data_IF_883015800169
#
_entry.id   IF_883015800169
#
_cell.length_a   1.000
_cell.length_b   1.000
_cell.length_c   1.000
_cell.angle_alpha   90.00
_cell.angle_beta   90.00
_cell.angle_gamma   90.00
#
_symmetry.space_group_name_H-M   'P 1'
#
loop_
_entity.id
_entity.type
_entity.pdbx_description
1 polymer ?
#
# COMPACT_ATOMS: atom_id res chain seq x y z
N UNK A 1 2.04 1.68 5.61
CA UNK A 1 3.19 0.93 5.58
C UNK A 1 3.99 0.65 7.15
N UNK A 2 4.80 -0.38 7.60
CA UNK A 2 5.40 -0.05 8.50
C UNK A 2 6.88 0.91 8.41
N UNK A 3 7.81 0.83 9.74
CA UNK A 3 8.63 1.54 10.04
C UNK A 3 9.53 0.95 8.87
N UNK A 4 10.03 -0.47 9.06
CA UNK A 4 10.98 -0.89 8.26
C UNK A 4 10.58 -0.94 6.63
N UNK A 5 9.75 -0.95 6.39
CA UNK A 5 9.20 -0.92 5.01
C UNK A 5 9.56 0.70 4.58
N UNK A 6 8.98 1.72 5.23
CA UNK A 6 9.10 3.16 5.30
C UNK A 6 10.82 3.45 4.56
N UNK A 7 11.72 2.63 6.28
CA UNK A 7 13.49 2.89 5.76
C UNK A 7 14.00 2.54 4.46
N UNK A 8 13.49 1.37 4.07
CA UNK A 8 13.72 0.79 2.98
C UNK A 8 13.43 1.55 1.73
N UNK A 9 12.09 1.78 1.58
CA UNK A 9 11.94 3.23 0.81
C UNK A 9 12.59 4.38 0.71
N UNK A 10 12.72 5.19 1.61
CA UNK A 10 13.70 6.21 2.48
C UNK A 10 14.88 6.09 1.57
N UNK A 11 15.97 4.73 2.04
CA UNK A 11 16.79 4.13 1.04
C UNK A 11 17.11 4.34 0.03
N UNK A 12 15.86 4.54 -0.87
CA UNK A 12 15.70 4.43 -2.74
C UNK A 12 15.13 2.65 -2.89
N UNK A 13 14.93 2.38 -2.51
CA UNK A 13 14.23 0.97 -2.98
C UNK A 13 12.84 1.07 -3.31
N UNK A 14 12.24 0.00 -4.14
CA UNK A 14 11.14 0.38 -4.82
C UNK A 14 10.34 -0.21 -3.72
N UNK A 15 8.91 0.12 -4.14
CA UNK A 15 7.62 -0.63 -3.29
C UNK A 15 7.71 -2.32 -3.05
N UNK A 16 7.94 -2.76 -4.10
CA UNK A 16 8.05 -3.96 -3.65
C UNK A 16 9.07 -4.79 -2.90
N UNK A 17 10.35 -3.98 -2.74
CA UNK A 17 11.83 -4.55 -2.36
C UNK A 17 11.19 -3.69 -0.85
N UNK A 18 10.79 -2.68 -0.82
CA UNK A 18 10.54 -2.56 0.88
C UNK A 18 9.28 -3.57 1.43
N UNK A 19 8.40 -3.60 1.05
CA UNK A 19 7.67 -4.74 1.22
C UNK A 19 7.88 -6.05 1.65
N UNK A 20 8.61 -6.91 0.59
CA UNK A 20 9.32 -7.85 0.74
C UNK A 20 10.55 -8.34 1.06
N UNK A 21 11.25 -7.58 1.31
CA UNK A 21 12.90 -7.87 2.21
C UNK A 21 12.04 -7.96 3.22
N UNK A 22 11.64 -7.21 4.20
CA UNK A 22 11.29 -7.75 5.94
C UNK A 22 11.25 -8.94 5.99
N UNK A 23 10.13 -9.40 5.07
CA UNK A 23 9.40 -10.99 5.14
C UNK A 23 10.92 -11.99 4.59
N UNK A 24 11.61 -11.86 3.94
CA UNK A 24 12.86 -12.58 3.55
C UNK A 24 13.89 -12.46 4.62
N UNK A 25 14.39 -11.74 5.16
CA UNK A 25 15.44 -11.09 6.39
C UNK A 25 15.06 -11.75 7.28
N UNK A 26 13.66 -11.95 7.58
CA UNK A 26 13.21 -12.43 8.53
C UNK A 26 13.07 -14.08 8.74
N UNK A 27 12.72 -14.40 7.65
CA UNK A 27 12.61 -16.12 7.18
C UNK A 27 14.09 -16.68 7.27
N UNK A 28 15.52 -15.72 7.10
CA UNK A 28 16.84 -16.14 6.74
C UNK A 28 17.41 -15.82 8.44
N UNK A 29 16.58 -15.11 9.12
CA UNK A 29 16.89 -14.68 10.68
C UNK A 29 15.95 -15.85 11.56
N UNK A 30 15.33 -16.90 11.18
CA UNK A 30 14.47 -18.13 11.43
C UNK A 30 15.08 -18.97 11.19
N UNK A 31 15.62 -19.42 9.95
CA UNK A 31 16.81 -20.52 9.91
C UNK A 31 17.62 -20.70 10.61
N UNK A 32 18.37 -19.46 10.42
CA UNK A 32 19.62 -19.24 10.96
C UNK A 32 19.24 -19.68 12.59
N UNK A 33 18.38 -18.97 13.43
CA UNK A 33 18.24 -19.04 14.74
C UNK A 33 18.08 -20.96 14.63
N UNK A 34 17.04 -21.60 13.81
CA UNK A 34 16.82 -23.16 14.16
C UNK A 34 18.23 -23.64 13.93
N UNK A 35 18.76 -23.13 12.86
CA UNK A 35 20.09 -24.03 12.73
C UNK A 35 21.51 -24.08 14.19
N UNK A 36 20.55 -22.84 14.75
CA UNK A 36 21.76 -23.06 16.08
C UNK A 36 21.52 -23.70 16.78
N UNK A 37 19.85 -24.18 17.07
CA UNK A 37 19.12 -24.58 17.96
C UNK A 37 19.62 -25.92 17.72
N UNK A 38 19.13 -26.80 16.28
CA UNK A 38 19.63 -27.85 16.16
C UNK A 38 20.69 -28.43 16.22
N UNK A 39 22.04 -27.70 16.05
CA UNK A 39 23.23 -28.11 16.46
C UNK A 39 23.24 -28.49 18.13
N UNK A 40 22.66 -27.57 18.95
CA UNK A 40 22.88 -27.76 20.25
C UNK A 40 21.93 -29.13 20.98
N UNK A 41 20.12 -29.24 20.10
CA UNK A 41 19.57 -30.24 20.40
C UNK A 41 19.93 -31.91 19.64
N UNK A 42 21.07 -31.83 18.66
CA UNK A 42 21.73 -32.74 18.04
C UNK A 42 22.96 -33.44 19.38
N UNK A 43 22.93 -32.69 19.83
CA UNK A 43 24.12 -33.15 21.36
C UNK A 43 23.57 -33.52 22.44
N UNK A 44 21.82 -33.55 22.79
CA UNK A 44 21.39 -33.93 23.65
C UNK A 44 20.36 -34.52 23.86
N UNK A 45 20.65 -36.26 22.42
CA UNK A 45 19.96 -37.02 22.35
C UNK A 45 18.09 -37.18 22.74
N UNK A 46 17.89 -36.27 22.82
CA UNK A 46 16.54 -36.24 22.38
C UNK A 46 16.27 -36.99 21.08
N UNK A 47 14.82 -37.10 21.32
CA UNK A 47 13.57 -37.82 19.89
C UNK A 47 13.67 -36.51 19.07
N UNK A 48 14.35 -38.02 17.35
CA UNK A 48 14.83 -37.02 16.41
C UNK A 48 13.32 -36.33 15.67
N UNK A 49 12.30 -37.00 15.91
CA UNK A 49 11.16 -36.47 15.66
C UNK A 49 10.91 -34.44 16.21
N UNK A 50 11.14 -34.82 17.28
CA UNK A 50 10.61 -33.37 18.37
C UNK A 50 11.74 -32.50 18.26
N UNK A 51 13.20 -32.76 17.72
CA UNK A 51 13.73 -31.76 17.48
C UNK A 51 13.55 -31.38 16.27
N UNK A 52 12.96 -31.95 15.46
CA UNK A 52 12.73 -31.38 13.91
C UNK A 52 11.32 -30.88 14.12
N UNK A 53 10.65 -30.84 14.48
CA UNK A 53 9.25 -30.04 14.90
C UNK A 53 9.76 -28.83 16.10
N UNK A 54 10.40 -28.76 16.72
CA UNK A 54 10.99 -27.79 17.29
C UNK A 54 11.86 -26.90 16.23
N UNK A 55 12.79 -26.90 16.02
CA UNK A 55 13.79 -26.70 14.74
C UNK A 55 12.71 -25.83 13.41
N UNK A 56 11.30 -26.49 13.11
CA UNK A 56 10.61 -26.36 11.65
C UNK A 56 9.97 -24.89 12.23
N UNK A 57 9.52 -24.89 13.41
CA UNK A 57 8.33 -24.19 14.08
C UNK A 57 9.65 -22.85 14.45
N UNK A 58 10.52 -22.64 14.82
CA UNK A 58 11.35 -21.52 14.74
C UNK A 58 11.97 -21.56 13.68
N UNK A 59 12.06 -21.97 12.81
CA UNK A 59 12.60 -21.62 11.41
C UNK A 59 11.27 -20.56 10.70
N UNK A 60 10.03 -20.94 11.36
CA UNK A 60 8.95 -20.14 10.66
C UNK A 60 8.31 -18.97 11.05
N UNK A 61 8.95 -19.21 13.05
CA UNK A 61 8.17 -18.40 13.74
C UNK A 61 8.35 -16.57 13.35
N UNK A 62 9.58 -16.09 13.38
CA UNK A 62 10.03 -14.71 13.20
C UNK A 62 8.82 -14.56 11.56
N UNK A 63 8.98 -14.89 10.76
CA UNK A 63 8.64 -14.71 9.19
C UNK A 63 6.68 -14.53 9.91
N UNK A 64 5.98 -16.12 10.43
CA UNK A 64 4.67 -15.59 10.81
C UNK A 64 4.27 -14.92 11.47
N UNK A 65 5.03 -14.61 12.76
CA UNK A 65 4.61 -13.39 13.78
C UNK A 65 4.63 -11.94 12.55
N UNK A 66 5.70 -12.13 12.32
CA UNK A 66 5.51 -10.41 11.03
C UNK A 66 4.59 -10.67 10.18
N UNK A 67 4.21 -11.79 9.47
CA UNK A 67 2.68 -11.62 8.81
C UNK A 67 1.70 -11.54 9.23
N UNK A 68 1.23 -11.93 10.61
CA UNK A 68 0.32 -11.61 10.76
C UNK A 68 0.35 -10.14 11.54
N UNK A 69 1.28 -9.72 12.01
CA UNK A 69 1.23 -8.18 12.30
C UNK A 69 1.33 -7.49 10.93
N UNK A 70 1.86 -7.87 9.61
CA UNK A 70 2.04 -7.07 8.45
C UNK A 70 1.70 -8.22 7.57
N UNK A 71 0.21 -8.37 6.96
CA UNK A 71 -0.12 -9.64 5.99
C UNK A 71 0.13 -8.91 4.92
N UNK A 72 0.20 -9.60 3.76
CA UNK A 72 0.27 -9.70 2.21
C UNK A 72 -0.56 -9.86 1.63
N UNK A 73 -1.52 -8.56 1.16
CA UNK A 73 -3.05 -8.74 0.56
C UNK A 73 -2.52 -9.46 -1.26
N UNK A 74 -3.57 -9.22 -1.75
CA UNK A 74 -3.42 -9.61 -3.20
C UNK A 74 -3.30 -8.65 -4.05
N UNK A 75 -3.64 -6.99 -3.54
CA UNK A 75 -2.93 -5.80 -4.28
C UNK A 75 -1.34 -5.45 -3.94
N UNK A 76 -1.03 -6.26 -3.09
CA UNK A 76 0.66 -6.20 -3.27
C UNK A 76 0.97 -7.13 -3.90
N UNK A 77 0.84 -8.46 -4.66
CA UNK A 77 1.12 -9.52 -5.09
C UNK A 77 0.38 -9.35 -6.88
N UNK A 78 -0.95 -8.90 -6.99
CA UNK A 78 -1.35 -9.25 -8.86
C UNK A 78 -1.90 -7.52 -9.06
N UNK A 79 -1.76 -7.23 -10.23
CA UNK A 79 -2.29 -6.15 -10.78
C UNK A 79 -3.83 -6.05 -10.75
N UNK A 80 -4.30 -5.53 -10.27
CA UNK A 80 -5.63 -5.66 -10.18
C UNK A 80 -6.42 -4.30 -10.84
N UNK A 81 -5.88 -3.44 -11.29
CA UNK A 81 -6.19 -2.02 -11.84
C UNK A 81 -7.24 -2.20 -13.03
N UNK A 82 -8.06 -1.47 -12.95
CA UNK A 82 -8.93 -1.02 -14.11
C UNK A 82 -8.31 -0.01 -15.41
N UNK A 83 -9.13 0.00 -16.60
CA UNK A 83 -9.13 1.03 -17.45
C UNK A 83 -10.53 1.96 -17.46
N UNK A 84 -10.62 2.49 -16.60
CA UNK A 84 -11.86 3.42 -16.94
C UNK A 84 -12.34 4.11 -18.49
N UNK A 85 -13.24 3.96 -19.27
CA UNK A 85 -13.59 4.80 -20.49
C UNK A 85 -14.18 6.22 -19.81
N UNK A 86 -13.57 6.82 -19.73
CA UNK A 86 -13.94 8.80 -19.66
C UNK A 86 -12.85 9.47 -20.44
N UNK A 87 -13.96 10.60 -20.77
CA UNK A 87 -13.29 11.76 -21.37
C UNK A 87 -12.94 12.60 -20.89
N UNK A 88 -12.63 12.78 -19.36
CA UNK A 88 -12.52 13.98 -18.50
C UNK A 88 -11.09 14.06 -18.84
N UNK A 89 -10.70 15.55 -18.52
CA UNK A 89 -9.54 16.27 -18.54
C UNK A 89 -9.10 16.59 -17.28
N UNK A 90 -7.92 16.59 -16.83
CA UNK A 90 -7.23 17.06 -15.48
C UNK A 90 -6.22 17.75 -15.66
N UNK A 91 -6.34 18.58 -14.70
CA UNK A 91 -5.39 19.93 -15.03
C UNK A 91 -4.04 20.24 -14.78
N UNK A 92 -3.34 18.92 -14.91
CA UNK A 92 -1.95 18.16 -14.53
C UNK A 92 -1.31 17.14 -15.78
N UNK A 93 -0.21 17.34 -15.50
CA UNK A 93 -0.03 16.27 -16.64
C UNK A 93 0.07 14.86 -16.26
N UNK A 94 0.44 14.11 -15.22
CA UNK A 94 1.16 13.19 -14.36
C UNK A 94 0.62 13.53 -13.12
N UNK A 95 0.17 12.83 -12.81
CA UNK A 95 -0.62 12.73 -10.61
C UNK A 95 -1.52 11.35 -10.77
N UNK A 96 -1.24 11.02 -9.17
CA UNK A 96 -2.31 10.23 -8.61
C UNK A 96 -3.32 10.97 -8.01
N UNK A 97 -4.79 10.75 -8.41
CA UNK A 97 -5.98 11.11 -7.77
C UNK A 97 -6.63 10.20 -7.01
N UNK A 98 -6.79 10.60 -5.54
CA UNK A 98 -7.69 10.15 -4.65
C UNK A 98 -9.52 10.33 -4.45
N UNK A 99 -10.36 9.32 -4.90
CA UNK A 99 -11.27 10.17 -5.24
C UNK A 99 -12.32 9.67 -3.86
N UNK A 100 -12.81 10.56 -2.89
CA UNK A 100 -13.13 10.38 -1.50
C UNK A 100 -14.41 10.87 -1.33
N UNK A 101 -15.41 10.06 -0.58
CA UNK A 101 -16.85 10.15 -0.11
C UNK A 101 -16.63 11.13 0.88
N UNK A 102 -17.43 12.14 1.44
CA UNK A 102 -17.47 12.73 2.41
C UNK A 102 -18.14 12.00 3.77
N UNK A 103 -17.33 11.82 4.89
CA UNK A 103 -17.55 11.07 5.96
C UNK A 103 -16.51 9.09 5.85
N UNK A 104 -15.88 9.06 4.38
CA UNK A 104 -15.79 8.11 4.48
C UNK A 104 -14.91 7.24 5.09
N UNK A 105 -14.93 6.15 6.07
CA UNK A 105 -13.79 6.22 7.11
C UNK A 105 -12.76 5.13 5.75
N UNK A 106 -12.59 4.47 5.35
CA UNK A 106 -11.31 4.00 3.93
C UNK A 106 -10.99 4.98 3.27
N UNK A 107 -11.82 5.93 3.35
CA UNK A 107 -11.04 7.05 2.49
C UNK A 107 -10.40 8.12 3.43
N UNK A 108 -10.32 8.52 4.55
CA UNK A 108 -9.68 8.96 6.07
C UNK A 108 -8.64 8.12 6.09
N UNK A 109 -8.63 6.63 6.41
CA UNK A 109 -7.22 5.82 6.77
C UNK A 109 -6.44 5.83 5.40
N UNK A 110 -6.64 6.00 4.33
CA UNK A 110 -5.80 6.22 2.67
C UNK A 110 -5.05 7.69 3.31
N UNK A 111 -5.57 8.63 3.87
CA UNK A 111 -4.63 9.87 3.86
C UNK A 111 -3.21 9.86 4.56
N UNK A 112 -3.09 8.52 5.48
CA UNK A 112 -2.64 8.22 6.37
C UNK A 112 -0.89 7.45 5.62
N UNK A 113 -1.96 6.75 4.28
CA UNK A 113 -0.93 6.40 3.31
C UNK A 113 -0.33 6.77 2.60
N UNK A 114 -0.98 7.93 1.46
CA UNK A 114 -0.41 9.17 1.16
C UNK A 114 0.20 10.24 1.69
N UNK A 115 0.19 10.42 2.89
CA UNK A 115 1.27 11.19 3.47
C UNK A 115 2.55 10.38 3.44
N UNK A 116 2.64 9.03 3.85
CA UNK A 116 3.90 8.62 4.00
C UNK A 116 4.51 8.50 2.13
N UNK A 117 3.50 7.66 1.67
CA UNK A 117 4.40 7.63 0.48
C UNK A 117 3.91 9.17 -0.94
N UNK A 118 3.75 9.37 -0.48
CA UNK A 118 3.52 10.75 -2.12
C UNK A 118 4.68 11.49 -2.90
N UNK A 119 5.63 11.40 -1.78
CA UNK A 119 6.75 11.55 -2.77
C UNK A 119 7.85 10.68 -3.41
N UNK A 120 7.18 9.50 -3.09
CA UNK A 120 7.62 8.82 -3.97
C UNK A 120 7.12 8.23 -5.71
N UNK A 121 5.75 8.28 -5.12
CA UNK A 121 4.90 8.89 -6.23
C UNK A 121 5.25 9.82 -7.42
N UNK A 122 4.81 9.70 -8.58
CA UNK A 122 5.11 10.85 -9.61
C UNK A 122 4.46 11.43 -9.67
N UNK A 123 4.80 12.70 -9.97
CA UNK A 123 3.81 13.73 -10.27
C UNK A 123 3.20 14.35 -8.90
N UNK A 124 1.74 15.04 -9.14
CA UNK A 124 1.11 15.56 -7.68
C UNK A 124 -0.15 14.81 -7.61
N UNK A 125 0.43 14.47 -6.22
CA UNK A 125 -0.99 13.18 -5.41
C UNK A 125 -1.83 14.66 -5.31
N UNK A 126 -3.29 14.08 -5.16
CA UNK A 126 -4.48 15.02 -4.67
C UNK A 126 -5.23 14.25 -4.47
N UNK A 127 -6.59 14.86 -3.64
CA UNK A 127 -7.84 14.25 -3.33
C UNK A 127 -8.96 14.93 -3.69
N UNK A 128 -9.62 13.98 -4.56
CA UNK A 128 -10.49 14.86 -4.70
C UNK A 128 -11.69 14.58 -3.99
N UNK A 129 -12.87 15.04 -3.53
CA UNK A 129 -13.95 14.91 -2.46
C UNK A 129 -14.91 15.11 -3.11
N UNK A 130 -15.99 14.17 -3.20
CA UNK A 130 -17.46 14.43 -4.43
C UNK A 130 -18.39 14.90 -2.81
N UNK A 131 -18.07 15.69 -2.48
CA UNK A 131 -18.89 16.90 -1.55
C UNK A 131 -19.14 18.02 -1.95
N UNK A 132 -19.99 18.74 -1.94
CA UNK A 132 -20.72 19.96 -2.17
C UNK A 132 -20.31 21.00 -0.81
N UNK A 133 -19.98 20.58 0.36
CA UNK A 133 -19.70 21.83 1.51
C UNK A 133 -17.95 21.61 1.32
N UNK A 134 -17.74 22.73 1.88
CA UNK A 134 -16.36 22.94 1.87
C UNK A 134 -15.45 22.54 3.58
N UNK A 135 -16.76 22.05 4.52
CA UNK A 135 -16.17 21.47 5.35
C UNK A 135 -16.09 20.01 5.26
N UNK A 136 -16.16 19.19 3.94
CA UNK A 136 -16.35 18.25 3.75
C UNK A 136 -14.67 17.91 3.22
N UNK A 137 -14.13 18.75 2.31
CA UNK A 137 -12.79 18.90 1.97
C UNK A 137 -11.77 19.63 2.81
N UNK A 138 -12.62 20.47 3.64
CA UNK A 138 -11.42 20.47 5.13
C UNK A 138 -11.16 19.35 5.98
N UNK A 139 -12.24 18.70 6.33
CA UNK A 139 -12.42 17.30 7.03
C UNK A 139 -11.11 16.85 6.19
N UNK A 140 -10.95 16.36 5.11
CA UNK A 140 -9.65 15.67 4.26
C UNK A 140 -8.47 16.42 4.35
N UNK A 141 -8.41 17.29 3.80
CA UNK A 141 -7.14 18.40 3.83
C UNK A 141 -6.33 18.77 5.32
N UNK A 142 -7.06 18.92 6.24
CA UNK A 142 -6.76 18.60 7.90
C UNK A 142 -5.65 17.45 8.23
N UNK A 143 -6.37 16.33 8.13
CA UNK A 143 -5.28 15.13 7.55
C UNK A 143 -4.26 14.65 6.48
N UNK A 144 -4.01 15.48 5.50
CA UNK A 144 -3.30 15.05 4.87
C UNK A 144 -1.48 16.41 5.04
N UNK A 145 -0.99 15.86 4.65
CA UNK A 145 0.47 16.85 4.60
C UNK A 145 0.19 17.98 3.47
N UNK A 146 0.76 19.09 3.39
CA UNK A 146 0.72 20.35 2.65
C UNK A 146 1.20 19.95 1.28
N UNK A 147 1.83 18.79 0.70
CA UNK A 147 2.03 18.31 -0.80
C UNK A 147 1.40 17.51 -0.90
N UNK A 148 0.03 17.01 -0.37
CA UNK A 148 -1.24 16.49 -1.07
C UNK A 148 -2.58 17.62 -0.91
N UNK A 149 -2.84 17.70 -2.63
CA UNK A 149 -3.82 19.16 -2.38
C UNK A 149 -4.74 18.42 -2.14
N UNK A 150 -5.65 18.94 -1.75
CA UNK A 150 -7.31 18.71 -1.29
C UNK A 150 -8.36 19.77 -2.12
N UNK A 151 -9.16 18.93 -2.86
CA UNK A 151 -10.12 19.96 -3.25
C UNK A 151 -11.68 18.83 -3.37
N UNK A 152 -12.71 19.53 -3.71
CA UNK A 152 -13.91 19.62 -4.18
C UNK A 152 -13.46 18.97 -5.63
N UNK A 153 -14.61 17.73 -6.20
CA UNK A 153 -14.00 17.29 -7.69
C UNK A 153 -15.35 18.20 -8.75
N UNK A 154 -14.45 18.56 -9.49
CA UNK A 154 -15.23 19.48 -10.54
C UNK A 154 -15.90 18.75 -11.35
N UNK A 155 -16.12 17.93 -11.80
CA UNK A 155 -17.45 17.30 -12.54
C UNK A 155 -17.69 15.53 -12.03
N UNK A 156 -18.09 15.88 -10.73
CA UNK A 156 -19.09 14.64 -9.85
C UNK A 156 -19.46 13.66 -10.99
N UNK A 157 -20.80 14.09 -11.63
CA UNK A 157 -21.43 13.38 -12.49
C UNK A 157 -20.26 12.67 -13.82
N UNK A 158 -19.28 12.99 -14.05
CA UNK A 158 -18.55 12.06 -14.89
C UNK A 158 -17.59 11.21 -13.80
N UNK A 159 -17.31 11.58 -12.48
CA UNK A 159 -16.04 11.11 -11.68
C UNK A 159 -17.16 9.70 -10.94
N UNK A 160 -18.08 9.73 -10.60
CA UNK A 160 -18.82 8.74 -10.04
C UNK A 160 -18.97 7.56 -10.74
N UNK A 161 -19.53 7.17 -11.86
CA UNK A 161 -19.20 6.33 -12.94
C UNK A 161 -17.99 5.35 -12.83
N UNK A 162 -16.53 6.69 -12.90
CA UNK A 162 -15.62 6.20 -12.96
C UNK A 162 -15.12 5.03 -11.71
N UNK A 163 -15.56 5.66 -10.56
CA UNK A 163 -15.28 4.87 -8.74
C UNK A 163 -16.15 3.32 -9.03
N UNK A 164 -16.99 3.09 -9.77
CA UNK A 164 -17.57 1.85 -10.14
C UNK A 164 -18.50 1.55 -8.48
N UNK A 165 -18.81 2.71 -7.58
CA UNK A 165 -19.39 2.83 -6.87
C UNK A 165 -18.42 2.45 -5.29
N UNK A 166 -16.72 2.28 -5.51
CA UNK A 166 -16.32 1.38 -4.73
C UNK A 166 -15.26 3.35 -4.09
N UNK A 167 -14.63 3.31 -2.70
CA UNK A 167 -14.13 4.64 -2.40
C UNK A 167 -13.21 3.67 -1.21
N UNK A 168 -12.57 4.46 -1.18
CA UNK A 168 -11.50 5.62 -2.16
C UNK A 168 -11.51 4.81 -3.23
N UNK A 169 -11.18 5.27 -4.39
CA UNK A 169 -10.62 5.19 -5.69
C UNK A 169 -9.58 5.85 -5.82
N UNK A 170 -8.48 5.09 -6.68
CA UNK A 170 -7.15 5.46 -6.79
C UNK A 170 -7.15 5.61 -8.61
N UNK A 171 -6.87 6.82 -8.79
CA UNK A 171 -6.84 7.34 -10.63
C UNK A 171 -5.37 7.74 -11.08
N UNK A 172 -4.63 6.90 -11.92
CA UNK A 172 -3.52 7.01 -12.32
C UNK A 172 -3.61 8.36 -13.55
N UNK A 173 -3.06 9.53 -13.44
CA UNK A 173 -3.35 10.16 -14.56
C UNK A 173 -1.86 10.11 -15.33
N UNK A 174 -1.87 10.45 -16.92
CA UNK A 174 -1.11 10.35 -17.46
C UNK A 174 -1.13 11.47 -18.97
N UNK A 175 -0.35 12.65 -19.44
CA UNK A 175 -0.90 13.24 -20.32
C UNK A 175 -2.62 13.67 -20.09
N UNK A 176 -3.00 13.86 -19.10
CA UNK A 176 -3.98 14.49 -18.18
C UNK A 176 -5.43 13.70 -18.46
N UNK A 177 -5.31 12.31 -18.77
CA UNK A 177 -6.17 11.35 -18.63
C UNK A 177 -5.88 10.63 -17.38
N UNK A 178 -6.95 9.74 -17.65
CA UNK A 178 -6.90 8.93 -16.86
C UNK A 178 -6.40 7.26 -17.11
N UNK A 179 -5.50 6.77 -16.84
CA UNK A 179 -4.30 5.43 -18.12
C UNK A 179 -5.20 4.34 -16.92
N UNK A 180 -5.38 4.19 -15.71
CA UNK A 180 -5.77 3.11 -14.79
C UNK A 180 -6.14 3.26 -13.74
N UNK A 181 -7.02 3.06 -13.16
CA UNK A 181 -7.90 2.80 -11.38
C UNK A 181 -7.98 1.59 -10.77
N UNK A 182 -7.99 1.91 -9.73
CA UNK A 182 -7.78 0.71 -8.62
C UNK A 182 -9.05 0.89 -7.19
N UNK A 183 -9.37 0.43 -7.06
CA UNK A 183 -10.65 0.39 -5.88
C UNK A 183 -9.37 0.36 -4.28
N UNK A 184 -10.16 0.42 -3.47
CA UNK A 184 -9.61 0.47 -2.21
C UNK A 184 -8.78 -0.40 -2.00
N UNK A 185 -8.97 -1.73 -2.14
CA UNK A 185 -8.47 -3.09 -1.75
C UNK A 185 -7.36 -3.26 -3.08
N UNK A 186 -7.35 -2.81 -3.83
CA UNK A 186 -6.48 -3.38 -4.85
C UNK A 186 -5.19 -2.44 -5.36
N UNK A 187 -5.54 -1.41 -4.54
CA UNK A 187 -4.18 -0.30 -4.37
C UNK A 187 -3.15 -0.63 -3.74
N UNK A 188 -3.06 -1.92 -3.98
CA UNK A 188 -1.94 -2.32 -2.87
C UNK A 188 -0.10 -1.88 -3.58
N UNK A 189 0.93 -2.19 -2.91
CA UNK A 189 2.02 -2.33 -3.51
C UNK A 189 2.62 -2.77 -4.68
N UNK A 190 1.77 -3.55 -5.54
CA UNK A 190 2.20 -3.60 -7.18
C UNK A 190 2.01 -2.63 -8.15
N UNK A 191 0.50 -1.63 -7.49
CA UNK A 191 -0.13 -0.65 -8.40
C UNK A 191 0.88 0.66 -7.39
N UNK A 192 1.53 0.86 -6.61
CA UNK A 192 2.74 1.59 -6.05
C UNK A 192 3.56 1.62 -6.79
N UNK A 193 4.12 0.53 -7.26
CA UNK A 193 5.42 -0.07 -7.30
C UNK A 193 4.96 -0.04 -9.54
N UNK A 194 3.97 -0.31 -9.99
CA UNK A 194 3.55 -0.03 -11.60
C UNK A 194 4.21 1.86 -11.75
N UNK A 195 3.26 2.32 -11.13
CA UNK A 195 3.48 4.27 -11.02
C UNK A 195 4.67 4.68 -10.53
N UNK A 196 5.83 4.23 -9.86
CA UNK A 196 6.68 4.38 -9.24
C UNK A 196 7.51 5.20 -10.74
N UNK A 197 8.35 6.41 -10.28
CA UNK A 197 9.15 6.46 -11.34
C UNK A 197 10.46 5.82 -11.85
#
# INVERSE_FOLDING_TARGET
MNALELLLLKLGGSFLLAKFVPYFLLLLLGVGLAWVVFRKLQRMNAKKWLNLSIVFLLALMPFSLYFAAFPIFQGDLLSMGYSPKSNLKFPFETGLVVVALPGCKYCSESTKLMNQIHEKLPGKTQYWVLGTDSLDVLAYDNLLTKDVFCRSALNQKELLPITEGSFPTFLWIKNRRIVKAWHNNEFGVRAMHEIQP
#
